data_IF_556727426216
#
_entry.id   IF_556727426216
#
_cell.length_a   1.000
_cell.length_b   1.000
_cell.length_c   1.000
_cell.angle_alpha   90.00
_cell.angle_beta   90.00
_cell.angle_gamma   90.00
#
_symmetry.space_group_name_H-M   'P 1'
#
loop_
_entity.id
_entity.type
_entity.pdbx_description
1 polymer ?
#
# COMPACT_ATOMS: atom_id res chain seq x y z
N UNK A 1 11.82 0.50 -13.99
CA UNK A 1 10.62 0.65 -14.55
C UNK A 1 9.89 -0.60 -14.26
N UNK A 2 10.36 -1.34 -13.43
CA UNK A 2 9.16 -2.03 -12.35
C UNK A 2 8.32 -1.27 -11.47
N UNK A 3 8.67 -0.31 -10.61
CA UNK A 3 8.40 0.44 -9.64
C UNK A 3 7.45 1.15 -10.27
N UNK A 4 7.62 1.71 -11.12
CA UNK A 4 5.85 2.50 -11.94
C UNK A 4 4.75 1.88 -12.19
N UNK A 5 5.38 0.42 -12.71
CA UNK A 5 3.83 -0.19 -13.06
C UNK A 5 3.44 -1.06 -11.68
N UNK A 6 4.31 -0.82 -10.81
CA UNK A 6 3.94 -1.57 -9.36
C UNK A 6 2.60 -0.29 -8.69
N UNK A 7 3.07 0.81 -9.02
CA UNK A 7 2.72 1.84 -8.31
C UNK A 7 1.45 2.48 -9.05
N UNK A 8 1.34 2.23 -10.12
CA UNK A 8 0.28 2.64 -11.20
C UNK A 8 -1.06 1.27 -10.78
N UNK A 9 -0.84 -0.34 -10.75
CA UNK A 9 -1.35 -1.11 -10.39
C UNK A 9 -1.71 -1.23 -9.07
N UNK A 10 -1.11 -1.04 -8.07
CA UNK A 10 -1.54 -1.03 -6.62
C UNK A 10 -2.41 0.62 -6.21
N UNK A 11 -1.93 1.67 -6.96
CA UNK A 11 -3.24 2.89 -6.91
C UNK A 11 -4.47 2.01 -7.82
N UNK A 12 -4.33 1.47 -8.75
CA UNK A 12 -5.49 1.13 -9.55
C UNK A 12 -6.78 0.47 -8.49
N UNK A 13 -6.22 -0.94 -8.34
CA UNK A 13 -6.58 -1.87 -7.38
C UNK A 13 -7.02 -0.65 -5.89
N UNK A 14 -6.27 0.01 -5.35
CA UNK A 14 -6.62 0.59 -3.60
C UNK A 14 -7.67 1.63 -4.45
N UNK A 15 -7.80 2.34 -5.42
CA UNK A 15 -8.90 2.60 -6.10
C UNK A 15 -9.88 2.18 -6.40
N UNK A 16 -10.28 0.99 -6.91
CA UNK A 16 -10.93 0.12 -6.55
C UNK A 16 -11.83 -0.51 -5.62
N UNK A 17 -11.06 -1.07 -4.69
CA UNK A 17 -11.35 -1.31 -3.69
C UNK A 17 -11.57 -0.88 -2.27
N UNK A 18 -11.29 0.72 -2.46
CA UNK A 18 -11.54 1.69 -1.41
C UNK A 18 -13.07 2.65 -2.05
N UNK A 19 -13.95 2.30 -3.75
CA UNK A 19 -14.64 2.90 -4.11
C UNK A 19 -15.92 1.18 -3.79
N UNK A 20 -15.42 0.30 -3.95
CA UNK A 20 -16.36 -0.90 -3.91
C UNK A 20 -17.58 -0.48 -2.82
N UNK A 21 -18.97 -0.61 -3.16
CA UNK A 21 -20.01 0.58 -2.30
C UNK A 21 -19.91 -0.93 -0.63
N UNK A 22 -19.66 -1.44 -0.61
CA UNK A 22 -20.06 -2.30 0.77
C UNK A 22 -18.82 -1.82 1.66
N UNK A 23 -17.19 -1.44 1.05
CA UNK A 23 -16.34 -1.19 1.90
C UNK A 23 -16.42 0.50 2.18
N UNK A 24 -17.10 0.79 1.71
CA UNK A 24 -17.11 2.62 1.23
C UNK A 24 -17.95 2.65 2.90
N UNK A 25 -19.00 2.65 2.86
CA UNK A 25 -20.36 2.55 3.77
C UNK A 25 -19.74 2.07 5.19
N UNK A 26 -18.45 0.94 4.97
CA UNK A 26 -17.98 0.94 6.81
C UNK A 26 -17.55 1.76 6.32
N UNK A 27 -16.13 1.56 6.14
CA UNK A 27 -14.82 2.92 5.76
C UNK A 27 -15.25 3.72 6.57
N UNK A 28 -16.59 4.68 6.02
CA UNK A 28 -16.56 5.89 6.08
C UNK A 28 -17.55 6.29 7.62
N UNK A 29 -17.58 4.93 8.39
CA UNK A 29 -18.56 4.60 9.57
C UNK A 29 -17.45 4.83 10.72
N UNK A 30 -16.07 4.41 10.31
CA UNK A 30 -15.27 4.24 11.35
C UNK A 30 -14.82 5.80 11.82
N UNK A 31 -14.55 5.82 12.92
CA UNK A 31 -13.63 6.90 13.28
C UNK A 31 -12.02 7.36 12.73
N UNK A 32 -12.04 9.00 12.91
CA UNK A 32 -10.41 9.28 11.98
C UNK A 32 -9.53 8.48 12.59
N UNK A 33 -9.18 7.93 13.97
CA UNK A 33 -7.84 7.12 14.19
C UNK A 33 -8.17 5.74 13.42
N UNK A 34 -9.35 5.11 13.06
CA UNK A 34 -9.88 3.63 12.95
C UNK A 34 -9.37 3.92 11.69
N UNK A 35 -9.42 4.81 10.37
CA UNK A 35 -9.47 5.04 9.19
C UNK A 35 -7.93 5.21 8.96
N UNK A 36 -7.23 6.05 9.77
CA UNK A 36 -5.62 5.85 10.16
C UNK A 36 -5.16 4.21 9.63
N UNK A 37 -5.61 3.60 10.39
CA UNK A 37 -5.23 2.17 11.37
C UNK A 37 -5.60 0.85 9.66
N UNK A 38 -6.66 1.40 9.63
CA UNK A 38 -6.84 0.61 8.13
C UNK A 38 -6.16 0.97 7.13
N UNK A 39 -5.80 2.35 6.80
CA UNK A 39 -5.19 2.33 5.61
C UNK A 39 -3.69 1.66 5.92
N UNK A 40 -3.00 1.79 7.55
CA UNK A 40 -1.62 1.39 7.45
C UNK A 40 -1.75 0.07 7.44
N UNK A 41 -2.48 -1.00 7.95
CA UNK A 41 -2.96 -2.92 7.73
C UNK A 41 -2.92 -2.77 6.21
N UNK A 42 -3.73 -2.02 5.06
CA UNK A 42 -4.15 -2.14 4.06
C UNK A 42 -2.35 -2.15 3.28
N UNK A 43 -1.51 -0.96 4.01
CA UNK A 43 -0.39 -0.93 3.09
C UNK A 43 0.48 -1.77 3.35
N UNK A 44 0.39 -2.43 4.89
CA UNK A 44 1.09 -3.53 5.35
C UNK A 44 1.14 -4.95 4.21
N UNK A 45 0.01 -5.12 4.02
CA UNK A 45 -0.85 -6.37 3.64
C UNK A 45 -0.13 -5.82 2.06
N UNK A 46 -0.29 -4.74 1.49
CA UNK A 46 0.00 -4.48 -0.17
C UNK A 46 1.67 -5.12 0.14
N UNK A 47 2.60 -4.73 0.86
CA UNK A 47 3.62 -4.48 0.75
C UNK A 47 4.17 -6.10 1.53
N UNK A 48 3.18 -6.71 1.94
CA UNK A 48 3.77 -8.20 2.44
C UNK A 48 3.61 -9.25 1.13
N UNK A 49 2.61 -9.16 0.74
CA UNK A 49 1.62 -9.59 -0.33
C UNK A 49 2.71 -9.61 -1.72
N UNK A 50 3.44 -8.65 -2.19
CA UNK A 50 4.05 -8.29 -2.87
C UNK A 50 5.75 -9.08 -2.58
N UNK A 51 6.18 -9.35 -1.00
CA UNK A 51 6.98 -9.23 -0.86
C UNK A 51 6.75 -11.34 -1.20
N UNK A 52 5.54 -11.61 -0.84
CA UNK A 52 5.55 -13.30 -0.84
C UNK A 52 5.22 -13.73 -2.21
N UNK A 53 4.70 -12.67 -2.94
CA UNK A 53 5.04 -13.11 -4.37
C UNK A 53 6.32 -12.92 -5.24
N UNK A 54 7.00 -12.06 -4.50
CA UNK A 54 8.15 -11.96 -5.17
C UNK A 54 9.06 -13.39 -5.04
N UNK A 55 9.08 -14.15 -3.78
CA UNK A 55 9.17 -15.15 -3.43
C UNK A 55 8.63 -16.76 -4.19
N UNK A 56 7.42 -16.68 -4.62
CA UNK A 56 6.70 -17.53 -5.20
C UNK A 56 7.67 -17.91 -6.44
N UNK A 57 8.06 -17.11 -7.24
CA UNK A 57 8.72 -16.93 -8.47
C UNK A 57 7.77 -16.54 -9.62
N UNK A 58 6.13 -16.48 -9.32
CA UNK A 58 5.67 -16.25 -10.46
C UNK A 58 5.59 -14.25 -10.33
N UNK A 59 6.37 -13.28 -9.60
CA UNK A 59 6.32 -11.97 -9.65
C UNK A 59 7.26 -12.08 -11.17
N UNK A 60 7.92 -12.78 -11.63
CA UNK A 60 8.50 -12.65 -12.48
C UNK A 60 7.99 -12.90 -13.86
N UNK A 61 6.43 -13.83 -13.80
CA UNK A 61 5.88 -13.44 -14.74
C UNK A 61 4.63 -11.82 -15.41
N UNK A 62 4.42 -11.35 -13.76
CA UNK A 62 4.12 -9.93 -13.88
C UNK A 62 5.25 -8.84 -13.84
N UNK A 63 6.50 -8.98 -14.33
CA UNK A 63 7.47 -8.03 -14.43
C UNK A 63 7.53 -7.33 -12.98
N UNK A 64 7.77 -8.09 -12.08
CA UNK A 64 7.85 -7.64 -11.13
C UNK A 64 9.34 -8.03 -10.85
N UNK A 65 10.44 -7.43 -10.91
CA UNK A 65 11.86 -7.41 -10.89
C UNK A 65 12.03 -7.48 -9.08
N UNK A 66 11.51 -8.17 -8.33
CA UNK A 66 11.94 -7.81 -6.75
C UNK A 66 12.46 -8.73 -6.56
N UNK A 67 13.63 -9.13 -6.47
CA UNK A 67 14.71 -10.42 -5.72
C UNK A 67 14.00 -10.65 -4.42
N UNK A 68 14.08 -12.23 -4.31
CA UNK A 68 13.59 -12.76 -3.07
C UNK A 68 15.01 -13.05 -2.23
N UNK A 69 15.84 -11.84 -1.64
CA UNK A 69 16.93 -11.90 -1.22
C UNK A 69 16.87 -10.56 -0.10
N UNK A 70 17.84 -11.11 0.43
CA UNK A 70 18.22 -10.09 1.63
C UNK A 70 18.47 -8.43 1.06
N UNK A 71 18.67 -7.89 0.14
CA UNK A 71 18.65 -6.80 -0.31
C UNK A 71 17.34 -6.62 -0.99
N UNK A 72 16.81 -7.42 -1.97
CA UNK A 72 15.29 -6.82 -1.95
C UNK A 72 14.03 -6.97 -0.54
N UNK A 73 14.41 -7.61 0.63
CA UNK A 73 13.74 -7.42 1.74
C UNK A 73 14.14 -5.89 2.23
N UNK A 74 15.65 -5.71 1.90
CA UNK A 74 15.70 -4.04 3.03
C UNK A 74 15.47 -3.09 2.49
N UNK A 75 15.40 -3.14 0.62
CA UNK A 75 14.58 -2.34 -0.35
C UNK A 75 12.81 -2.04 0.05
N UNK A 76 12.31 -3.22 0.17
CA UNK A 76 10.61 -3.31 0.41
C UNK A 76 10.87 -3.02 2.13
N UNK A 77 11.49 -2.90 3.17
CA UNK A 77 11.56 -2.25 4.61
C UNK A 77 11.23 -1.04 4.37
N UNK A 78 12.72 -0.33 3.27
CA UNK A 78 12.55 1.10 3.46
C UNK A 78 11.56 1.27 2.34
N UNK A 79 10.96 1.28 1.89
CA UNK A 79 9.96 0.97 0.84
C UNK A 79 8.52 1.10 2.08
N UNK A 80 8.60 0.56 2.81
CA UNK A 80 7.22 0.20 3.79
C UNK A 80 7.74 1.50 4.38
N UNK A 81 8.54 1.90 4.97
CA UNK A 81 8.57 3.13 6.41
C UNK A 81 8.60 4.46 5.17
N UNK A 82 9.06 4.76 4.30
CA UNK A 82 8.71 5.54 3.76
C UNK A 82 7.08 5.75 3.13
N UNK A 83 6.49 4.64 2.95
CA UNK A 83 4.97 4.94 2.39
C UNK A 83 4.19 5.14 3.78
N UNK A 84 4.71 4.83 4.73
CA UNK A 84 4.21 4.63 6.07
C UNK A 84 4.25 6.41 6.68
N UNK A 85 5.44 6.92 6.17
CA UNK A 85 5.71 8.15 6.69
C UNK A 85 5.05 9.38 5.73
N UNK A 86 4.49 8.48 4.31
CA UNK A 86 3.84 9.53 3.57
C UNK A 86 2.67 9.27 3.55
N UNK A 87 1.75 8.42 4.34
CA UNK A 87 0.59 8.33 4.19
C UNK A 87 0.55 8.92 5.61
N UNK A 88 0.97 9.11 6.53
CA UNK A 88 0.72 9.67 7.86
C UNK A 88 1.12 11.46 7.50
N UNK A 89 2.14 11.77 6.76
CA UNK A 89 2.19 12.89 6.50
C UNK A 89 1.31 13.58 5.99
N UNK A 90 0.31 12.94 4.33
CA UNK A 90 -0.91 12.82 4.25
C UNK A 90 -2.15 13.20 4.99
N UNK A 91 -2.43 12.66 5.67
CA UNK A 91 -3.32 12.77 7.10
C UNK A 91 -3.17 13.73 7.51
N UNK A 92 -2.17 14.39 7.99
CA UNK A 92 -1.61 15.38 8.92
C UNK A 92 -2.09 16.82 8.04
N UNK A 93 -1.96 16.43 7.05
CA UNK A 93 -1.97 17.69 5.54
C UNK A 93 -2.97 17.81 5.98
N UNK A 94 -3.93 16.82 5.28
CA UNK A 94 -5.66 16.59 4.85
C UNK A 94 -6.03 17.06 5.94
N UNK A 95 -6.07 16.84 7.64
CA UNK A 95 -6.50 16.50 8.72
C UNK A 95 -6.46 18.41 8.49
N UNK A 96 -5.15 19.13 8.27
CA UNK A 96 -5.68 21.13 8.36
C UNK A 96 -5.55 21.49 7.59
N UNK A 97 -6.30 21.41 5.97
CA UNK A 97 -7.03 21.58 5.46
C UNK A 97 -8.57 21.81 5.78
N UNK A 98 -8.95 20.87 6.53
CA UNK A 98 -10.39 20.69 6.43
C UNK A 98 -10.53 21.20 8.14
N UNK A 99 -9.91 22.21 8.42
CA UNK A 99 -10.91 23.45 9.46
C UNK A 99 -10.38 25.08 8.87
#
# INVERSE_FOLDING_TARGET
MAAENLSMLAGAVLSFFFRFPGIQGWFDSLQPAGKQWVMLATLVLTTGGIVSLACTGWAVDFGLEVACDRFGLVTMINALIGAIMANQGVYQLTRRMGH
#
